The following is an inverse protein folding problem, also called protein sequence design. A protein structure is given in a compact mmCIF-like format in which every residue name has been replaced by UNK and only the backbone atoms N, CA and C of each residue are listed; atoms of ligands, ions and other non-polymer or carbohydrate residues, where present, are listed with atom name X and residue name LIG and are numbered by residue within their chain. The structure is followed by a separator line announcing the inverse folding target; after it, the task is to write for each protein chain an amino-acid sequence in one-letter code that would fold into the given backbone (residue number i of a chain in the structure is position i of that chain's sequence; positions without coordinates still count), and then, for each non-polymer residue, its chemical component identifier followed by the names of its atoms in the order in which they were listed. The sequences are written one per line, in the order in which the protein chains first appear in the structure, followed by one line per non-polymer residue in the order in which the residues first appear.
data_IF_416484121952
#
_entry.id   IF_416484121952
#
_cell.length_a   1.000
_cell.length_b   1.000
_cell.length_c   1.000
_cell.angle_alpha   90.00
_cell.angle_beta   90.00
_cell.angle_gamma   90.00
#
_symmetry.space_group_name_H-M   'P 1'
#
loop_
_entity.id
_entity.type
_entity.pdbx_description
1 polymer ?
#
# COMPACT_ATOMS: atom_id res chain seq x y z
N UNK A 1 -15.44 -5.86 -6.37
CA UNK A 1 -14.33 -5.40 -6.56
C UNK A 1 -13.21 -4.39 -7.70
N UNK A 2 -12.46 -3.81 -7.44
CA UNK A 2 -11.85 -2.64 -8.46
C UNK A 2 -10.65 -3.18 -8.48
N UNK A 3 -9.68 -3.22 -9.84
CA UNK A 3 -8.43 -3.40 -9.59
C UNK A 3 -7.69 -2.64 -10.18
N UNK A 4 -7.35 -1.31 -10.19
CA UNK A 4 -5.99 -0.49 -10.95
C UNK A 4 -4.53 -1.11 -10.73
N UNK A 5 -4.08 -0.85 -11.69
CA UNK A 5 -2.71 -0.57 -12.33
C UNK A 5 -2.19 0.64 -12.35
N UNK A 6 -1.31 1.23 -11.18
CA UNK A 6 -0.83 2.41 -11.03
C UNK A 6 0.59 2.72 -11.60
N UNK A 7 0.88 4.03 -11.99
CA UNK A 7 2.51 4.21 -12.04
C UNK A 7 3.19 4.20 -10.26
N UNK A 8 4.42 3.85 -10.25
CA UNK A 8 5.27 4.02 -8.83
C UNK A 8 5.15 4.75 -8.36
N UNK A 9 4.47 5.43 -7.06
CA UNK A 9 4.26 7.24 -6.34
C UNK A 9 5.82 7.19 -6.64
N UNK A 10 5.92 8.76 -6.34
CA UNK A 10 6.64 9.63 -6.15
C UNK A 10 6.70 9.74 -4.72
N UNK A 11 8.00 9.66 -3.90
CA UNK A 11 8.48 9.32 -2.44
C UNK A 11 7.60 10.47 -1.86
N UNK A 12 7.46 10.40 -0.63
CA UNK A 12 6.83 11.70 0.43
C UNK A 12 7.66 12.81 0.08
N UNK A 13 8.89 13.23 0.22
CA UNK A 13 9.87 14.23 0.23
C UNK A 13 9.60 14.47 -1.32
N UNK A 14 9.50 13.81 -1.94
CA UNK A 14 9.18 14.18 -3.70
C UNK A 14 7.55 14.89 -3.68
N UNK A 15 6.71 13.97 -3.34
CA UNK A 15 5.29 13.97 -3.54
C UNK A 15 5.02 15.33 -2.29
N UNK A 16 5.39 15.85 -1.66
CA UNK A 16 5.02 17.28 -0.68
C UNK A 16 6.39 18.20 -0.92
N UNK A 17 5.80 19.29 -0.45
CA UNK A 17 7.09 20.54 -0.41
C UNK A 17 6.47 21.29 0.59
N UNK A 18 7.30 22.19 1.16
CA UNK A 18 6.98 23.60 2.06
C UNK A 18 7.31 24.48 1.89
N UNK A 19 6.03 25.13 1.25
CA UNK A 19 6.21 26.73 1.03
C UNK A 19 5.72 27.54 2.59
N UNK A 20 6.77 27.98 3.11
CA UNK A 20 6.71 29.05 4.26
C UNK A 20 5.92 27.95 5.82
N UNK A 21 5.14 28.45 5.84
CA UNK A 21 4.17 27.21 7.30
C UNK A 21 3.64 26.06 6.33
N UNK A 22 3.21 26.44 5.31
CA UNK A 22 2.34 25.61 4.56
C UNK A 22 2.93 23.86 3.97
N UNK A 23 2.23 23.67 4.40
CA UNK A 23 2.59 22.08 3.58
C UNK A 23 1.68 21.83 1.96
N UNK A 24 2.28 21.84 1.19
CA UNK A 24 1.89 22.01 -0.29
C UNK A 24 1.93 20.97 -1.08
N UNK A 25 0.98 20.01 -1.85
CA UNK A 25 1.87 19.13 -2.94
C UNK A 25 2.80 19.62 -3.63
N UNK A 26 4.01 18.97 -4.37
CA UNK A 26 4.52 19.27 -5.28
C UNK A 26 3.89 19.11 -7.11
N UNK A 27 5.16 19.77 -7.97
CA UNK A 27 4.66 19.36 -9.39
C UNK A 27 4.29 17.84 -9.35
N UNK A 28 5.41 17.15 -9.23
CA UNK A 28 5.16 15.91 -9.15
C UNK A 28 4.36 14.99 -8.37
N UNK A 29 4.01 15.39 -7.39
CA UNK A 29 2.82 15.13 -6.55
C UNK A 29 1.58 15.16 -7.85
N UNK A 30 1.37 16.23 -7.96
CA UNK A 30 0.21 16.93 -8.71
C UNK A 30 0.20 16.01 -10.28
N UNK A 31 1.15 15.86 -10.42
CA UNK A 31 1.68 14.96 -12.06
C UNK A 31 1.19 13.79 -11.68
N UNK A 32 1.32 12.94 -10.64
CA UNK A 32 1.43 11.56 -9.92
C UNK A 32 -0.06 11.85 -9.65
N UNK A 33 -1.29 12.56 -9.11
CA UNK A 33 -2.52 12.54 -9.12
C UNK A 33 -3.23 12.28 -10.18
N UNK A 34 -2.69 13.33 -11.47
CA UNK A 34 -3.58 13.17 -12.49
C UNK A 34 -3.26 11.60 -13.33
N UNK A 35 -2.43 11.55 -13.76
CA UNK A 35 -2.23 9.72 -13.77
C UNK A 35 -2.94 9.14 -13.08
N UNK A 36 -3.22 8.96 -11.89
CA UNK A 36 -3.96 8.03 -11.13
C UNK A 36 -5.52 8.36 -11.39
N UNK A 37 -6.11 10.10 -11.16
CA UNK A 37 -7.16 10.19 -11.50
C UNK A 37 -7.47 9.77 -13.67
N UNK A 38 -6.78 10.26 -14.22
CA UNK A 38 -6.93 8.89 -15.65
C UNK A 38 -6.91 7.56 -15.49
N UNK A 39 -6.56 6.91 -14.72
CA UNK A 39 -6.41 5.71 -14.58
C UNK A 39 -7.94 5.21 -14.18
N UNK A 40 -8.38 6.04 -12.61
CA UNK A 40 -9.83 5.42 -12.62
C UNK A 40 -10.57 5.64 -13.85
N UNK A 41 -10.74 7.40 -14.33
CA UNK A 41 -12.06 7.45 -15.86
C UNK A 41 -11.85 6.07 -16.54
N UNK A 42 -10.10 6.04 -16.97
CA UNK A 42 -10.09 4.70 -18.11
C UNK A 42 -11.31 3.72 -17.71
N UNK A 43 -11.17 3.06 -16.77
CA UNK A 43 -11.86 1.81 -15.82
C UNK A 43 -12.86 2.48 -14.90
N UNK A 44 -13.99 3.73 -15.70
CA UNK A 44 -14.71 4.75 -15.36
C UNK A 44 -15.29 3.77 -13.70
N UNK A 45 -14.10 3.78 -12.71
CA UNK A 45 -14.30 3.55 -11.35
C UNK A 45 -15.47 4.89 -10.44
N UNK A 46 -16.19 4.43 -10.34
CA UNK A 46 -17.10 5.29 -9.32
C UNK A 46 -16.44 5.37 -7.49
N UNK A 47 -16.59 6.02 -6.66
CA UNK A 47 -16.71 6.27 -5.63
C UNK A 47 -17.23 5.00 -4.60
N UNK A 48 -16.63 4.21 -4.10
CA UNK A 48 -16.92 3.26 -3.78
C UNK A 48 -17.57 3.65 -1.82
N UNK A 49 -18.73 3.34 -1.95
CA UNK A 49 -19.64 4.08 -0.06
C UNK A 49 -19.11 2.52 0.62
N UNK A 50 -19.15 2.89 1.49
CA UNK A 50 -18.75 1.96 3.13
C UNK A 50 -17.54 1.61 3.41
N UNK A 51 -17.27 0.53 4.21
CA UNK A 51 -16.30 0.05 4.78
C UNK A 51 -15.36 -0.47 3.26
N UNK A 52 -13.93 -0.69 3.64
CA UNK A 52 -13.33 -0.38 2.62
C UNK A 52 -12.01 -1.65 2.69
N UNK A 53 -12.51 -2.94 1.94
CA UNK A 53 -10.73 -3.54 1.90
C UNK A 53 -9.69 -3.27 0.82
N UNK A 54 -8.72 -2.82 1.37
CA UNK A 54 -7.67 -2.14 -0.21
C UNK A 54 -6.55 -2.86 0.25
N UNK A 55 -5.79 -3.86 -0.88
CA UNK A 55 -4.63 -4.65 -1.23
C UNK A 55 -3.94 -3.87 -1.64
N UNK A 56 -2.37 -3.57 -1.51
CA UNK A 56 -1.54 -2.57 -2.54
C UNK A 56 -0.40 -4.02 -2.42
N UNK A 57 0.40 -4.17 -3.79
CA UNK A 57 0.99 -4.33 -4.37
C UNK A 57 1.60 -3.69 -4.78
N UNK A 58 3.96 -3.57 -4.89
CA UNK A 58 4.37 -2.38 -5.09
C UNK A 58 5.43 -3.13 -5.79
N UNK A 59 5.92 -2.59 -6.67
CA UNK A 59 7.21 -3.10 -7.47
C UNK A 59 8.00 -2.14 -7.71
N UNK A 60 8.95 -2.03 -7.14
CA UNK A 60 9.90 -0.80 -6.61
C UNK A 60 10.84 -0.79 -8.61
N UNK A 61 10.99 0.43 -8.45
CA UNK A 61 11.60 0.86 -10.16
C UNK A 61 13.26 0.40 -10.02
N UNK A 62 13.67 0.27 -8.77
CA UNK A 62 15.62 0.07 -8.66
C UNK A 62 14.81 -1.25 -6.99
N UNK A 63 16.23 -1.67 -6.41
CA UNK A 63 16.63 -2.25 -5.55
C UNK A 63 17.06 -1.42 -4.51
N UNK A 64 16.69 0.35 -4.80
CA UNK A 64 17.12 0.85 -3.43
C UNK A 64 16.16 0.59 -1.61
N UNK A 65 16.78 0.83 -0.78
CA UNK A 65 15.92 0.62 0.16
C UNK A 65 15.23 1.92 0.56
N UNK A 66 13.83 1.45 0.36
CA UNK A 66 12.19 2.58 0.47
C UNK A 66 11.85 1.79 1.69
N UNK A 67 11.30 2.91 2.02
CA UNK A 67 10.58 2.46 3.30
C UNK A 67 8.73 2.13 2.98
N UNK A 68 7.74 1.18 2.47
CA UNK A 68 6.40 1.09 2.39
C UNK A 68 5.28 2.10 2.36
N UNK A 69 5.44 1.91 3.95
CA UNK A 69 4.61 3.93 4.27
C UNK A 69 5.11 4.45 3.15
N UNK A 70 6.03 5.18 3.02
CA UNK A 70 6.59 6.42 2.04
C UNK A 70 5.53 6.26 0.59
N UNK A 71 5.38 4.63 0.13
CA UNK A 71 4.79 4.53 -0.88
C UNK A 71 3.14 4.69 -0.68
N UNK A 72 2.48 3.93 0.32
CA UNK A 72 1.19 4.23 0.51
C UNK A 72 0.82 5.66 1.15
N UNK A 73 1.39 6.23 1.89
CA UNK A 73 0.80 7.93 1.79
C UNK A 73 0.18 8.52 0.34
N UNK A 74 1.33 8.50 -0.51
CA UNK A 74 1.24 9.41 -1.73
C UNK A 74 0.33 8.55 -2.23
N UNK A 75 -0.01 7.45 -2.19
CA UNK A 75 -0.97 6.17 -3.16
C UNK A 75 -2.16 6.91 -2.82
N UNK A 76 -2.63 6.78 -1.16
CA UNK A 76 -4.28 6.69 -0.53
C UNK A 76 -4.66 8.22 -1.07
N UNK A 77 -3.84 9.25 -0.74
CA UNK A 77 -4.00 10.39 -0.71
C UNK A 77 -4.60 10.89 -2.43
N UNK A 78 -3.77 10.09 -3.30
CA UNK A 78 -4.27 10.09 -4.86
C UNK A 78 -4.93 9.41 -5.43
N UNK A 79 -5.40 8.39 -4.64
CA UNK A 79 -6.35 7.56 -4.63
C UNK A 79 -8.26 8.06 -4.47
N UNK A 80 -8.06 8.90 -3.00
CA UNK A 80 -9.02 9.91 -2.56
C UNK A 80 -9.54 11.05 -3.38
N UNK A 81 -8.42 11.84 -3.99
CA UNK A 81 -8.46 12.66 -4.67
C UNK A 81 -8.71 12.49 -6.18
N UNK A 82 -8.48 11.08 -6.39
CA UNK A 82 -9.33 10.84 -7.91
C UNK A 82 -10.52 10.07 -7.67
N UNK A 83 -11.29 10.06 -6.51
CA UNK A 83 -12.73 9.33 -6.54
C UNK A 83 -12.51 8.18 -6.27
N UNK A 84 -11.68 7.15 -6.32
CA UNK A 84 -11.47 6.13 -5.48
C UNK A 84 -13.00 5.75 -4.42
N UNK A 85 -12.77 6.58 -3.38
CA UNK A 85 -13.37 6.66 -2.40
C UNK A 85 -13.38 8.14 -1.62
N UNK A 86 -14.54 8.68 -0.99
CA UNK A 86 -14.62 9.79 -0.42
C UNK A 86 -13.40 9.80 0.80
N UNK A 87 -13.64 9.08 1.41
CA UNK A 87 -13.06 9.20 3.17
C UNK A 87 -11.48 8.22 3.29
N UNK A 88 -10.51 8.18 3.30
CA UNK A 88 -9.70 7.44 3.76
C UNK A 88 -9.89 6.33 5.21
N UNK A 89 -10.83 7.16 5.96
CA UNK A 89 -11.30 6.60 7.33
C UNK A 89 -12.58 5.27 6.66
N UNK A 90 -13.06 5.35 5.07
CA UNK A 90 -13.73 4.23 5.16
C UNK A 90 -12.85 2.90 4.85
N UNK A 91 -11.47 3.29 4.61
CA UNK A 91 -10.63 2.17 4.84
C UNK A 91 -10.26 1.34 6.17
N UNK A 92 -11.24 -0.03 6.35
CA UNK A 92 -10.94 -0.69 7.45
C UNK A 92 -9.73 -1.88 7.66
N UNK A 93 -9.81 -2.31 6.79
CA UNK A 93 -8.55 -3.11 6.18
C UNK A 93 -7.33 -2.50 5.07
N UNK A 94 -6.10 -2.53 5.48
CA UNK A 94 -5.30 -2.11 4.69
C UNK A 94 -4.04 -3.11 4.55
N UNK A 95 -3.65 -3.62 3.46
CA UNK A 95 -2.29 -4.47 3.38
C UNK A 95 -1.59 -3.81 2.47
N UNK A 96 -0.09 -3.96 2.45
CA UNK A 96 0.90 -3.55 1.31
C UNK A 96 1.92 -4.66 1.48
N UNK A 97 2.43 -5.23 0.38
CA UNK A 97 2.96 -5.77 0.20
C UNK A 97 3.91 -5.35 -0.77
N UNK A 98 5.81 -5.48 -0.39
CA UNK A 98 6.71 -5.15 -1.67
C UNK A 98 7.42 -6.33 -2.58
N UNK A 99 7.04 -6.48 -3.74
CA UNK A 99 7.41 -7.82 -4.09
C UNK A 99 9.00 -7.24 -5.18
N UNK A 100 9.33 -7.97 -6.11
CA UNK A 100 10.36 -8.39 -6.39
C UNK A 100 10.27 -6.73 -7.75
N UNK A 101 11.58 -5.91 -7.93
CA UNK A 101 11.40 -4.68 -8.57
C UNK A 101 11.43 -5.23 -9.85
N UNK A 102 10.58 -4.14 -10.67
CA UNK A 102 10.65 -3.99 -12.37
C UNK A 102 11.26 -2.58 -12.55
N UNK A 103 12.12 -3.35 -12.79
CA UNK A 103 13.44 -1.86 -13.54
C UNK A 103 12.64 -1.00 -14.51
N UNK A 104 12.82 -0.04 -14.55
CA UNK A 104 12.42 1.11 -15.46
C UNK A 104 10.83 1.64 -15.43
N UNK A 105 9.48 0.27 -15.07
CA UNK A 105 8.48 0.04 -14.85
C UNK A 105 7.58 0.17 -13.85
N UNK A 106 8.19 0.88 -12.68
CA UNK A 106 8.22 0.33 -10.95
C UNK A 106 6.44 0.44 -11.24
N UNK A 107 5.67 -0.14 -10.39
CA UNK A 107 4.61 -0.23 -10.55
C UNK A 107 3.87 -0.60 -9.31
N UNK A 108 2.46 0.03 -8.84
CA UNK A 108 1.52 -0.18 -7.71
C UNK A 108 0.39 -0.92 -8.24
N UNK A 109 -0.03 -2.20 -7.73
CA UNK A 109 -1.01 -2.68 -8.10
C UNK A 109 -2.39 -2.51 -6.94
N UNK A 110 -3.24 -2.01 -6.91
CA UNK A 110 -4.12 -1.54 -5.91
C UNK A 110 -5.45 -2.63 -6.12
N UNK A 111 -6.32 -3.17 -5.40
CA UNK A 111 -7.16 -3.65 -5.27
C UNK A 111 -7.94 -2.82 -3.93
N UNK A 112 -9.37 -2.51 -4.37
CA UNK A 112 -10.57 -1.94 -3.70
C UNK A 112 -11.54 -2.77 -3.99
N UNK A 113 -11.60 -2.89 -2.37
CA UNK A 113 -13.39 -4.16 -2.15
C UNK A 113 -14.41 -3.21 -1.28
N UNK A 114 -15.41 -2.94 -1.81
CA UNK A 114 -16.49 -2.74 -0.47
C UNK A 114 -17.01 -4.17 0.18
N UNK A 115 -16.46 -3.51 1.62
CA UNK A 115 -17.00 -4.70 2.99
C UNK A 115 -18.69 -4.54 2.67
N UNK A 116 -19.25 -5.92 2.37
CA UNK A 116 -20.65 -5.46 2.78
C UNK A 116 -21.24 -5.44 4.05
N UNK A 117 -22.40 -5.03 4.50
CA UNK A 117 -22.78 -4.08 5.50
C UNK A 117 -23.36 -5.31 6.40
N UNK A 118 -23.81 -6.63 6.11
CA UNK A 118 -24.26 -7.80 6.54
C UNK A 118 -23.32 -8.43 7.14
N UNK A 119 -22.03 -8.41 6.74
CA UNK A 119 -21.14 -8.96 7.28
C UNK A 119 -20.37 -8.37 8.70
N UNK A 120 -21.04 -8.60 9.63
CA UNK A 120 -20.36 -9.10 10.98
C UNK A 120 -18.78 -9.09 10.67
N UNK A 121 -18.17 -8.36 11.14
CA UNK A 121 -16.33 -8.61 11.38
C UNK A 121 -16.61 -9.99 12.01
N UNK A 122 -16.54 -10.95 11.97
CA UNK A 122 -16.32 -12.29 12.81
C UNK A 122 -15.20 -12.03 13.02
N UNK A 123 -14.55 -12.05 14.04
CA UNK A 123 -13.44 -12.04 14.52
C UNK A 123 -12.51 -13.20 14.30
N UNK A 124 -12.70 -13.64 13.10
CA UNK A 124 -12.27 -14.71 12.15
C UNK A 124 -11.40 -13.57 11.58
N UNK A 125 -10.03 -13.77 11.74
CA UNK A 125 -9.03 -13.62 10.93
C UNK A 125 -8.55 -13.83 9.53
N UNK A 126 -8.54 -13.48 8.38
CA UNK A 126 -7.04 -13.98 7.62
C UNK A 126 -5.95 -14.21 7.88
N UNK A 127 -5.56 -15.13 7.85
CA UNK A 127 -3.82 -15.13 8.21
C UNK A 127 -2.99 -14.40 6.93
N UNK A 128 -2.30 -13.92 7.10
CA UNK A 128 -1.65 -12.89 6.87
C UNK A 128 -0.17 -13.52 5.77
N UNK A 129 -0.67 -15.09 6.22
CA UNK A 129 0.88 -15.73 5.67
C UNK A 129 0.22 -16.85 4.50
N UNK A 130 -0.97 -17.48 4.65
CA UNK A 130 -1.52 -18.48 4.06
C UNK A 130 -3.24 -18.57 3.69
N UNK A 131 -3.56 -17.33 4.00
CA UNK A 131 -5.48 -16.60 3.80
C UNK A 131 -6.15 -17.23 4.50
N UNK A 132 -5.47 -18.75 5.46
CA UNK A 132 -6.84 -19.39 6.14
C UNK A 132 -7.49 -18.41 7.25
N UNK A 133 -8.55 -18.74 7.44
CA UNK A 133 -9.63 -17.97 8.11
C UNK A 133 -8.99 -18.59 9.68
N UNK A 134 -9.32 -17.84 10.62
CA UNK A 134 -8.92 -18.53 11.96
C UNK A 134 -9.27 -17.41 13.14
N UNK A 135 -9.82 -17.66 14.14
CA UNK A 135 -10.01 -17.53 15.62
C UNK A 135 -8.40 -16.68 16.18
N UNK A 136 -8.86 -15.43 16.90
CA UNK A 136 -7.62 -14.82 16.99
C UNK A 136 -7.99 -14.13 18.67
N UNK A 137 -7.90 -14.08 19.49
CA UNK A 137 -8.20 -13.61 20.93
C UNK A 137 -7.09 -12.58 21.05
N UNK A 138 -6.12 -12.67 20.21
CA UNK A 138 -5.50 -11.03 20.57
C UNK A 138 -5.34 -10.32 19.72
N UNK A 139 -4.86 -8.92 19.74
CA UNK A 139 -4.92 -7.78 19.09
C UNK A 139 -3.89 -7.65 18.29
N UNK A 140 -2.71 -8.53 17.98
CA UNK A 140 -1.43 -8.15 17.58
C UNK A 140 -0.80 -8.80 16.24
N UNK A 141 -1.67 -10.46 16.40
CA UNK A 141 -0.80 -11.47 15.60
C UNK A 141 -2.14 -12.09 14.68
N UNK A 142 -2.05 -11.63 13.08
CA UNK A 142 -2.85 -12.19 12.36
C UNK A 142 -1.88 -13.46 11.59
N UNK A 143 -1.04 -14.42 12.26
CA UNK A 143 -1.05 -15.76 11.81
C UNK A 143 -1.67 -16.71 12.26
N UNK A 144 -2.02 -17.30 11.91
CA UNK A 144 -2.73 -18.13 12.01
C UNK A 144 -1.61 -19.24 13.04
N UNK A 145 -1.55 -20.46 13.57
CA UNK A 145 -1.14 -21.26 14.68
C UNK A 145 -0.13 -21.94 13.70
N UNK A 146 -0.69 -23.02 12.12
CA UNK A 146 -0.03 -23.40 11.19
C UNK A 146 1.12 -22.29 11.27
N UNK A 147 0.83 -21.57 10.50
CA UNK A 147 2.37 -20.06 9.78
C UNK A 147 2.74 -19.81 11.31
N UNK A 148 2.28 -19.50 12.10
CA UNK A 148 3.32 -19.53 13.28
C UNK A 148 4.09 -20.84 13.44
N UNK A 149 4.01 -21.84 13.34
CA UNK A 149 4.65 -23.13 13.86
C UNK A 149 6.03 -22.77 12.33
N UNK A 150 5.22 -23.01 10.92
CA UNK A 150 6.34 -22.48 10.12
C UNK A 150 7.35 -21.29 10.25
N UNK A 151 6.64 -20.53 10.94
CA UNK A 151 7.63 -18.70 11.09
C UNK A 151 8.52 -19.70 12.00
N UNK A 152 8.73 -20.84 13.20
CA UNK A 152 9.44 -20.88 13.92
C UNK A 152 10.32 -21.81 13.18
N UNK A 153 9.94 -22.24 12.29
CA UNK A 153 10.65 -23.29 11.12
C UNK A 153 11.64 -22.61 10.23
N UNK A 154 11.38 -21.07 9.96
CA UNK A 154 12.27 -20.70 9.25
C UNK A 154 13.76 -20.06 9.78
N UNK A 155 14.93 -19.81 9.16
CA UNK A 155 15.41 -19.48 9.51
C UNK A 155 15.41 -18.06 10.54
N UNK A 156 16.17 -17.81 11.32
CA UNK A 156 16.44 -16.71 12.58
C UNK A 156 16.12 -15.26 11.20
N UNK A 157 17.56 -15.83 10.25
CA UNK A 157 18.15 -14.31 9.86
C UNK A 157 17.39 -14.75 8.13
N UNK A 158 16.39 -14.46 7.17
CA UNK A 158 17.04 -14.40 5.96
C UNK A 158 17.83 -13.48 5.76
N UNK A 159 19.14 -13.72 4.58
CA UNK A 159 19.85 -13.00 4.35
C UNK A 159 19.29 -11.88 3.21
N UNK A 160 20.10 -10.66 4.34
CA UNK A 160 19.44 -9.25 3.70
C UNK A 160 19.90 -8.89 2.21
N UNK A 161 19.22 -9.16 0.98
CA UNK A 161 19.26 -8.80 -0.02
C UNK A 161 18.97 -7.53 -0.34
N UNK A 162 19.19 -6.61 0.40
CA UNK A 162 18.97 -5.61 0.09
C UNK A 162 19.83 -4.23 -0.59
N UNK A 163 19.53 -3.47 -1.37
CA UNK A 163 20.49 -1.98 -1.49
C UNK A 163 20.81 -1.26 -0.42
N UNK A 164 21.81 -0.68 -0.48
CA UNK A 164 21.50 0.96 0.57
C UNK A 164 20.94 1.55 0.51
N UNK A 165 20.26 2.38 1.91
CA UNK A 165 19.42 3.73 1.83
C UNK A 165 20.60 4.85 1.73
N UNK A 166 19.80 5.52 0.74
CA UNK A 166 20.22 7.14 0.33
C UNK A 166 19.76 8.38 0.79
N UNK A 167 20.14 9.35 1.14
CA UNK A 167 19.92 10.58 1.74
C UNK A 167 20.73 11.31 1.07
N UNK A 168 19.93 12.81 0.00
CA UNK A 168 20.57 13.22 -0.91
C UNK A 168 21.83 12.96 -1.55
N UNK A 169 21.77 11.78 -2.49
CA UNK A 169 22.57 10.88 -2.89
C UNK A 169 24.08 10.10 -2.54
N UNK A 170 24.28 10.44 -0.81
CA UNK A 170 24.74 9.72 0.31
C UNK A 170 24.17 8.44 0.73
N UNK A 171 25.28 7.37 0.77
CA UNK A 171 24.30 6.42 1.75
C UNK A 171 24.42 6.44 2.76
N UNK A 172 23.29 5.96 3.74
CA UNK A 172 22.95 5.92 5.29
C UNK A 172 23.43 4.88 5.81
N UNK A 173 23.53 4.57 6.92
CA UNK A 173 23.89 2.95 7.52
C UNK A 173 22.56 2.92 7.95
#
# INVERSE_FOLDING_TARGET
MHQLTLPYPPSVNTYWRHVGPRVLISKHGRQYRTEVCNQLRTKRIKPIEGDLIVDITINPPDRRRRDVDNVLKALLDSLQFAGAFEDDSQIVRLTIEKHEPLPKDGKATVRIQALPADMELIDARTCLRCGYVFDSEGPHNRICNVCTMINRGLPECMPVVRGLKRHNGKVIR
#
